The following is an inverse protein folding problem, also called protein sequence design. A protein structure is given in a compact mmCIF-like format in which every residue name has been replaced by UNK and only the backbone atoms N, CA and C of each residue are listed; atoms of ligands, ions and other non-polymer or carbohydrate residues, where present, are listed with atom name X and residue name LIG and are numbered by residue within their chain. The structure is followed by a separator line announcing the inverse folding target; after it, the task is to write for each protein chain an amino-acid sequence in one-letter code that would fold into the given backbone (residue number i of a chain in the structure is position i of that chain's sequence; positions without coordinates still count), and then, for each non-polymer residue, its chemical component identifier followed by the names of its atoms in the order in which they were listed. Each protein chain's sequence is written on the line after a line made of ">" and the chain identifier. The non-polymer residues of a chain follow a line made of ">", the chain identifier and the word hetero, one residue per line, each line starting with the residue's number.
data_IF_380654670169
#
_entry.id   IF_380654670169
#
_cell.length_a   1.000
_cell.length_b   1.000
_cell.length_c   1.000
_cell.angle_alpha   90.00
_cell.angle_beta   90.00
_cell.angle_gamma   90.00
#
_symmetry.space_group_name_H-M   'P 1'
#
loop_
_entity.id
_entity.type
_entity.pdbx_description
1 polymer ?
#
# COMPACT_ATOMS: atom_id res chain seq x y z
N UNK A 1 -53.82 3.44 21.96
CA UNK A 1 -52.88 3.20 23.13
C UNK A 1 -51.20 3.24 23.06
N UNK A 2 -50.63 2.27 22.06
CA UNK A 2 -49.17 2.73 21.88
C UNK A 2 -48.84 4.28 21.82
N UNK A 3 -49.32 4.91 21.18
CA UNK A 3 -48.33 6.44 21.16
C UNK A 3 -48.53 7.11 22.61
N UNK A 4 -50.04 7.01 22.93
CA UNK A 4 -50.18 7.16 24.24
C UNK A 4 -49.04 7.14 24.96
N UNK A 5 -48.84 6.11 25.28
CA UNK A 5 -47.79 5.51 26.32
C UNK A 5 -46.66 6.42 25.82
N UNK A 6 -46.00 6.45 24.63
CA UNK A 6 -44.83 7.03 23.91
C UNK A 6 -44.52 7.91 24.14
N UNK A 7 -45.65 8.99 23.87
CA UNK A 7 -45.78 10.53 24.18
C UNK A 7 -45.32 10.73 25.57
N UNK A 8 -46.48 9.90 26.10
CA UNK A 8 -45.99 10.26 27.94
C UNK A 8 -44.55 9.73 28.50
N UNK A 9 -44.42 8.93 27.89
CA UNK A 9 -42.52 8.76 28.27
C UNK A 9 -42.00 9.82 27.58
N UNK A 10 -42.14 10.26 26.31
CA UNK A 10 -41.45 11.26 25.80
C UNK A 10 -41.52 12.73 26.62
N UNK A 11 -42.00 13.45 27.39
CA UNK A 11 -42.53 14.32 27.95
C UNK A 11 -42.12 13.90 29.97
N UNK A 12 -42.25 12.74 30.05
CA UNK A 12 -42.12 12.69 31.75
C UNK A 12 -40.86 11.23 31.78
N UNK A 13 -39.90 11.43 30.64
CA UNK A 13 -38.71 10.38 30.79
C UNK A 13 -39.17 8.95 31.51
N UNK A 14 -38.11 8.63 32.39
CA UNK A 14 -38.44 7.01 33.22
C UNK A 14 -39.61 7.78 34.38
N UNK A 15 -40.51 6.39 34.32
CA UNK A 15 -41.40 6.18 35.30
C UNK A 15 -42.10 4.90 35.98
N UNK A 16 -42.97 5.03 37.08
CA UNK A 16 -42.93 3.76 37.22
C UNK A 16 -44.42 3.37 36.48
N UNK A 17 -44.82 1.79 36.57
CA UNK A 17 -46.00 1.48 35.73
C UNK A 17 -47.29 2.34 36.67
N UNK A 18 -47.37 2.52 37.75
CA UNK A 18 -48.43 3.17 38.74
C UNK A 18 -48.48 4.51 38.50
N UNK A 19 -47.66 5.39 38.18
CA UNK A 19 -47.21 6.58 37.54
C UNK A 19 -48.24 6.72 35.79
N UNK A 20 -47.76 6.14 35.22
CA UNK A 20 -47.70 5.91 34.10
C UNK A 20 -49.48 5.24 33.88
N UNK A 21 -50.13 4.86 34.38
CA UNK A 21 -51.26 4.40 34.59
C UNK A 21 -52.24 5.28 35.02
N UNK A 22 -51.62 5.81 35.81
CA UNK A 22 -52.63 7.46 36.78
C UNK A 22 -52.41 8.21 35.82
N UNK A 23 -51.74 9.09 34.79
CA UNK A 23 -51.00 9.81 33.97
C UNK A 23 -52.01 9.12 32.68
N UNK A 24 -52.41 8.39 32.40
CA UNK A 24 -53.15 7.79 31.06
C UNK A 24 -54.73 7.49 31.45
N UNK A 25 -55.19 8.00 32.99
CA UNK A 25 -56.26 6.99 33.18
C UNK A 25 -56.49 5.67 33.28
N UNK A 26 -55.57 4.78 33.36
CA UNK A 26 -55.82 3.56 32.91
C UNK A 26 -55.50 2.41 34.57
N UNK A 27 -55.66 2.92 35.64
CA UNK A 27 -55.20 3.01 36.93
C UNK A 27 -56.49 1.65 37.53
N UNK A 28 -57.59 2.04 36.72
CA UNK A 28 -59.05 1.19 36.93
C UNK A 28 -58.60 -0.48 37.03
N UNK A 29 -59.07 -1.64 37.14
CA UNK A 29 -59.15 -2.69 37.64
C UNK A 29 -59.46 -3.63 35.99
N UNK A 30 -60.22 -3.01 35.39
CA UNK A 30 -60.62 -3.40 33.69
C UNK A 30 -59.80 -2.80 32.79
N UNK A 31 -58.69 -1.42 33.24
CA UNK A 31 -58.08 -0.74 32.30
C UNK A 31 -56.60 -1.11 32.62
N UNK A 32 -56.66 -1.14 33.35
CA UNK A 32 -54.75 -1.64 33.72
C UNK A 32 -54.43 -3.06 33.21
N UNK A 33 -54.85 -4.25 33.32
CA UNK A 33 -54.34 -5.61 32.53
C UNK A 33 -54.02 -5.06 30.99
N UNK A 34 -54.94 -3.96 30.67
CA UNK A 34 -55.12 -3.64 28.93
C UNK A 34 -53.90 -2.97 28.65
N UNK A 35 -53.30 -2.02 29.48
CA UNK A 35 -52.19 -1.11 29.70
C UNK A 35 -50.73 -2.15 29.73
N UNK A 36 -50.89 -3.26 30.40
CA UNK A 36 -49.62 -3.71 30.57
C UNK A 36 -49.65 -4.51 29.98
N UNK A 37 -50.79 -5.13 28.98
CA UNK A 37 -50.39 -5.97 27.66
C UNK A 37 -49.60 -5.16 26.74
N UNK A 38 -50.11 -3.78 26.62
CA UNK A 38 -49.64 -2.72 25.38
C UNK A 38 -48.32 -2.59 25.33
N UNK A 39 -47.69 -2.21 27.14
CA UNK A 39 -46.39 -1.75 28.14
C UNK A 39 -45.54 -2.92 27.13
N UNK A 40 -46.04 -4.35 27.26
CA UNK A 40 -45.22 -6.08 27.15
C UNK A 40 -44.90 -6.25 25.50
N UNK A 41 -46.12 -5.35 25.09
CA UNK A 41 -45.75 -5.40 23.32
C UNK A 41 -44.14 -4.37 23.39
N UNK A 42 -44.87 -3.39 23.69
CA UNK A 42 -43.93 -2.33 23.18
C UNK A 42 -42.82 -2.43 23.79
N UNK A 43 -42.14 -3.32 24.78
CA UNK A 43 -41.10 -3.70 24.87
C UNK A 43 -40.69 -5.12 23.91
N UNK A 44 -41.74 -5.96 23.85
CA UNK A 44 -41.17 -7.30 22.82
C UNK A 44 -40.69 -6.57 21.72
N UNK A 45 -40.94 -5.01 21.09
CA UNK A 45 -40.73 -4.63 20.32
C UNK A 45 -39.65 -3.70 19.67
N UNK A 46 -39.17 -3.59 21.17
CA UNK A 46 -37.70 -2.89 21.13
C UNK A 46 -37.94 -1.54 21.81
N UNK A 47 -39.12 -1.21 21.68
CA UNK A 47 -39.66 0.37 21.84
C UNK A 47 -39.39 0.95 23.28
N UNK A 48 -39.59 -0.01 24.66
CA UNK A 48 -39.35 0.49 25.72
C UNK A 48 -38.70 -0.67 26.25
N UNK A 49 -37.81 -0.07 27.30
CA UNK A 49 -37.35 -0.82 28.47
C UNK A 49 -37.86 -0.91 29.82
N UNK A 50 -37.26 -1.63 30.84
CA UNK A 50 -37.26 -1.24 32.31
C UNK A 50 -35.96 -1.29 32.70
N UNK A 51 -35.99 -0.49 33.64
CA UNK A 51 -34.33 -0.25 34.74
C UNK A 51 -34.47 -0.94 35.78
N UNK A 52 -33.31 -1.26 36.27
CA UNK A 52 -33.06 -1.75 37.48
C UNK A 52 -33.79 -1.97 38.56
N UNK A 53 -34.53 -0.61 38.70
CA UNK A 53 -35.51 -0.38 39.81
C UNK A 53 -36.71 -0.19 39.20
N UNK A 54 -37.47 -1.16 38.05
CA UNK A 54 -38.28 -1.60 37.47
C UNK A 54 -39.21 -0.06 37.31
N UNK A 55 -38.40 0.55 36.26
CA UNK A 55 -39.41 1.68 35.97
C UNK A 55 -39.39 1.55 34.60
N UNK A 56 -39.94 2.44 33.44
CA UNK A 56 -39.93 2.01 32.06
C UNK A 56 -39.45 3.47 31.50
N UNK A 57 -39.06 2.88 30.35
CA UNK A 57 -38.56 4.00 29.89
C UNK A 57 -38.40 4.05 28.29
N UNK A 58 -38.16 5.15 27.37
CA UNK A 58 -38.19 4.39 26.03
C UNK A 58 -37.55 4.35 25.60
N UNK A 59 -36.99 3.33 24.75
CA UNK A 59 -35.42 2.64 24.18
C UNK A 59 -35.14 3.63 23.36
N UNK A 60 -34.21 4.47 24.20
CA UNK A 60 -33.91 5.57 22.93
C UNK A 60 -32.78 4.67 21.78
N UNK A 61 -33.20 5.13 20.56
CA UNK A 61 -32.72 4.54 19.11
C UNK A 61 -31.09 5.45 19.65
N UNK A 62 -30.42 4.31 19.59
CA UNK A 62 -28.87 4.58 19.62
C UNK A 62 -28.62 5.17 18.02
N UNK A 63 -28.44 6.48 17.38
CA UNK A 63 -28.75 6.85 16.09
C UNK A 63 -26.79 6.50 16.14
N UNK A 64 -27.13 5.67 15.03
CA UNK A 64 -25.32 5.43 14.42
C UNK A 64 -24.68 6.30 14.08
N UNK A 65 -23.88 7.02 14.81
CA UNK A 65 -23.02 8.31 13.98
C UNK A 65 -22.40 7.84 12.61
N UNK A 66 -22.93 8.60 11.89
CA UNK A 66 -22.47 8.44 10.85
C UNK A 66 -21.22 8.22 10.59
N UNK A 67 -20.59 6.88 10.16
CA UNK A 67 -18.91 6.63 10.32
C UNK A 67 -18.91 7.42 9.22
N UNK A 68 -17.57 8.26 9.61
CA UNK A 68 -16.85 9.11 8.47
C UNK A 68 -15.46 7.89 7.79
N UNK A 69 -16.10 7.70 6.82
CA UNK A 69 -14.91 6.32 6.14
C UNK A 69 -14.13 7.41 5.34
N UNK A 70 -12.71 7.11 5.46
CA UNK A 70 -11.63 7.33 4.68
C UNK A 70 -11.52 6.23 3.09
N UNK A 71 -10.59 6.98 2.22
CA UNK A 71 -10.00 5.68 1.85
C UNK A 71 -8.09 6.49 1.10
N UNK A 72 -7.48 5.34 1.27
CA UNK A 72 -6.38 5.60 1.32
C UNK A 72 -5.03 4.58 1.23
N UNK A 73 -3.98 5.17 1.17
CA UNK A 73 -2.75 4.02 0.91
C UNK A 73 -2.43 3.77 2.27
N UNK A 74 -2.58 2.59 2.70
CA UNK A 74 -1.60 1.57 4.14
C UNK A 74 -0.66 1.56 4.03
N UNK A 75 0.21 2.48 5.31
CA UNK A 75 2.09 1.80 5.30
C UNK A 75 2.14 1.32 6.58
N UNK A 76 2.84 0.15 6.43
CA UNK A 76 2.74 -0.85 7.32
C UNK A 76 4.09 -0.54 7.94
N UNK A 77 4.08 -0.43 9.58
CA UNK A 77 5.39 -0.66 10.62
C UNK A 77 5.43 -2.31 11.07
N UNK A 78 6.87 -2.37 10.92
CA UNK A 78 7.33 -3.48 11.18
C UNK A 78 6.97 -4.29 12.73
N UNK A 79 6.48 -3.39 13.65
CA UNK A 79 5.89 -3.31 14.89
C UNK A 79 4.32 -3.54 14.98
N UNK A 80 4.35 -3.97 13.18
CA UNK A 80 2.44 -4.42 12.97
C UNK A 80 1.35 -3.30 13.05
N UNK A 81 1.90 -2.52 13.68
CA UNK A 81 1.09 -0.62 13.56
C UNK A 81 1.25 -0.27 11.75
N UNK A 82 0.28 0.64 11.60
CA UNK A 82 0.69 1.55 10.61
C UNK A 82 0.01 3.00 10.43
N UNK A 83 0.58 3.42 9.21
CA UNK A 83 -0.21 4.86 8.86
C UNK A 83 -1.16 4.78 7.65
N UNK A 84 -2.28 5.62 7.65
CA UNK A 84 -2.94 5.65 6.40
C UNK A 84 -2.89 6.94 5.86
N UNK A 85 -2.34 7.06 4.59
CA UNK A 85 -1.95 8.14 3.95
C UNK A 85 -3.30 8.81 2.92
N UNK A 86 -4.16 9.38 2.97
CA UNK A 86 -4.90 9.97 2.03
C UNK A 86 -4.95 11.49 1.46
N UNK A 87 -3.65 11.89 1.70
CA UNK A 87 -3.60 12.76 0.21
C UNK A 87 -1.76 13.26 0.58
N UNK A 88 -1.31 13.83 -0.16
CA UNK A 88 0.27 14.37 0.06
C UNK A 88 0.21 15.76 1.04
N UNK A 89 -1.25 16.57 1.26
CA UNK A 89 -0.85 17.63 1.65
C UNK A 89 -1.41 17.55 3.30
N UNK A 90 -2.47 16.25 3.57
CA UNK A 90 -1.88 16.02 5.07
C UNK A 90 -1.67 14.91 5.86
N UNK A 91 -2.07 14.80 7.10
CA UNK A 91 -1.34 14.40 8.08
C UNK A 91 -1.40 12.72 8.09
N UNK A 92 -0.88 11.91 7.79
CA UNK A 92 -0.89 10.39 7.70
C UNK A 92 -2.13 9.99 9.01
N UNK A 93 -3.39 9.26 8.94
CA UNK A 93 -3.57 9.03 9.99
C UNK A 93 -3.01 7.75 10.67
N UNK A 94 -3.41 7.73 11.95
CA UNK A 94 -2.70 6.35 12.62
C UNK A 94 -4.08 4.98 12.54
N UNK A 95 -2.80 4.14 12.55
CA UNK A 95 -3.62 2.85 12.34
C UNK A 95 -3.22 2.07 13.78
N UNK A 96 -3.51 1.78 14.39
CA UNK A 96 -3.47 0.56 15.63
C UNK A 96 -3.29 -1.10 15.10
N UNK A 97 -2.10 -1.66 16.04
CA UNK A 97 -2.05 -3.20 15.56
C UNK A 97 -3.45 -3.75 15.71
N UNK A 98 -4.65 -3.51 16.28
CA UNK A 98 -5.66 -3.91 16.07
C UNK A 98 -6.83 -3.86 15.22
N UNK A 99 -6.21 -3.38 14.46
CA UNK A 99 -7.08 -1.88 13.56
C UNK A 99 -6.45 -2.24 12.33
N UNK A 100 -5.87 -2.84 11.83
CA UNK A 100 -4.74 -3.24 10.67
C UNK A 100 -5.93 -4.18 9.91
N UNK A 101 -6.55 -5.22 10.53
CA UNK A 101 -7.05 -6.20 10.14
C UNK A 101 -6.08 -7.06 8.99
N UNK A 102 -6.73 -6.88 7.65
CA UNK A 102 -5.89 -7.94 6.39
C UNK A 102 -5.45 -7.12 5.59
N UNK A 103 -4.70 -6.20 5.91
CA UNK A 103 -4.46 -4.82 5.02
C UNK A 103 -2.77 -5.25 5.05
N UNK A 104 -1.76 -5.08 4.20
CA UNK A 104 -0.45 -5.22 3.80
C UNK A 104 -0.08 -4.05 3.34
N UNK A 105 1.34 -3.58 3.33
CA UNK A 105 2.31 -2.41 2.96
C UNK A 105 1.49 -2.00 1.89
N UNK A 106 1.13 -1.21 1.31
CA UNK A 106 1.05 -0.22 0.29
C UNK A 106 -0.48 -0.64 -0.59
N UNK A 107 -1.63 -1.20 0.59
CA UNK A 107 -2.67 -1.56 -0.05
C UNK A 107 -3.11 -0.02 0.33
N UNK A 108 -4.13 0.05 -1.39
CA UNK A 108 -5.59 0.70 -1.07
C UNK A 108 -6.79 0.31 -0.17
N UNK A 109 -6.73 1.14 1.07
CA UNK A 109 -7.89 0.73 1.96
C UNK A 109 -8.85 1.97 2.33
N UNK A 110 -10.12 1.32 2.90
CA UNK A 110 -11.33 1.88 3.59
C UNK A 110 -11.18 1.85 4.50
N UNK A 111 -11.06 3.11 5.39
CA UNK A 111 -10.76 3.08 7.01
C UNK A 111 -12.08 3.88 7.48
N UNK A 112 -12.76 3.43 8.99
CA UNK A 112 -13.42 4.23 9.51
C UNK A 112 -12.56 4.74 10.59
N UNK A 113 -12.51 6.25 10.75
CA UNK A 113 -12.43 7.33 11.62
C UNK A 113 -13.24 7.03 12.94
N UNK A 114 -11.73 6.29 13.79
CA UNK A 114 -12.66 6.31 15.17
C UNK A 114 -12.09 7.37 15.88
N UNK A 115 -11.13 8.40 16.52
CA UNK A 115 -11.22 9.55 16.05
C UNK A 115 -10.52 10.57 15.96
N UNK A 116 -10.83 11.75 15.71
CA UNK A 116 -10.52 12.70 14.94
C UNK A 116 -9.27 13.44 15.51
N UNK A 117 -8.39 14.07 14.48
CA UNK A 117 -7.03 14.09 14.89
C UNK A 117 -7.78 15.79 15.74
N UNK A 118 -6.64 16.00 17.12
CA UNK A 118 -6.84 16.90 17.89
C UNK A 118 -5.65 17.96 17.51
N UNK A 119 -5.72 18.71 16.73
CA UNK A 119 -4.28 20.07 16.57
C UNK A 119 -4.15 20.38 17.42
N UNK A 120 -4.58 20.98 18.87
CA UNK A 120 -4.68 21.19 19.87
C UNK A 120 -3.63 20.78 20.22
N UNK A 121 -4.12 19.59 20.79
CA UNK A 121 -2.79 18.56 21.56
C UNK A 121 -1.43 17.49 20.16
N UNK A 122 -1.87 18.01 19.17
CA UNK A 122 -0.89 17.70 18.06
C UNK A 122 -1.11 15.97 17.88
N UNK A 123 -1.69 15.72 18.10
CA UNK A 123 -2.47 13.93 17.99
C UNK A 123 -3.29 13.67 16.77
N UNK A 124 -2.57 12.83 16.03
CA UNK A 124 -2.95 12.34 14.86
C UNK A 124 -4.29 11.68 14.87
N UNK A 125 -5.07 11.77 14.04
CA UNK A 125 -6.48 11.25 13.45
C UNK A 125 -6.43 9.24 14.03
N UNK A 126 -7.05 8.93 14.66
CA UNK A 126 -6.95 7.05 14.64
C UNK A 126 -8.10 6.96 13.88
N UNK A 127 -7.83 5.65 13.22
CA UNK A 127 -8.51 4.67 11.82
C UNK A 127 -8.66 3.21 12.13
N UNK A 128 -9.40 2.86 11.88
CA UNK A 128 -9.75 1.34 11.74
C UNK A 128 -10.09 1.12 10.11
N UNK A 129 -9.03 0.42 9.39
CA UNK A 129 -9.71 -0.33 8.18
C UNK A 129 -10.61 -1.33 8.45
N UNK A 130 -11.44 -1.09 7.69
CA UNK A 130 -12.95 -1.70 7.13
C UNK A 130 -12.82 -2.51 6.06
N UNK A 131 -12.15 -2.37 4.55
CA UNK A 131 -12.22 -2.98 3.62
C UNK A 131 -10.65 -2.47 2.70
N UNK A 132 -10.16 -3.58 1.66
CA UNK A 132 -9.16 -3.52 1.35
C UNK A 132 -9.82 -3.16 -0.68
N UNK A 133 -9.55 -1.83 -0.93
CA UNK A 133 -10.21 -1.35 -2.23
C UNK A 133 -9.18 -2.40 -3.49
N UNK A 134 -7.72 -1.76 -3.16
CA UNK A 134 -7.03 -2.79 -3.73
C UNK A 134 -5.69 -2.88 -3.34
N UNK A 135 -5.24 -4.60 -4.00
CA UNK A 135 -4.06 -4.80 -3.48
C UNK A 135 -2.74 -4.41 -3.97
N UNK A 136 -1.99 -4.01 -3.13
CA UNK A 136 -0.79 -3.96 -3.48
C UNK A 136 0.53 -4.88 -3.45
N UNK A 137 0.53 -5.62 -3.14
CA UNK A 137 1.56 -6.77 -2.87
C UNK A 137 0.90 -7.73 -3.69
N UNK A 138 1.71 -7.75 -4.90
CA UNK A 138 1.15 -8.91 -5.77
C UNK A 138 2.10 -9.77 -5.81
N UNK A 139 3.73 -9.84 -5.93
CA UNK A 139 5.01 -10.83 -6.01
C UNK A 139 5.12 -10.36 -4.93
N UNK A 140 6.48 -11.55 -4.06
CA UNK A 140 6.92 -11.54 -3.15
C UNK A 140 8.43 -12.23 -3.19
N UNK A 141 9.68 -12.07 -3.32
CA UNK A 141 10.80 -12.97 -3.78
C UNK A 141 11.12 -13.10 -2.11
N UNK A 142 11.77 -14.36 -2.25
CA UNK A 142 12.48 -14.86 -0.54
C UNK A 142 12.87 -15.88 -0.74
N UNK A 143 13.54 -16.78 0.22
CA UNK A 143 13.99 -17.90 0.24
C UNK A 143 12.90 -19.15 0.25
N UNK A 144 13.17 -20.09 -0.42
CA UNK A 144 12.37 -21.11 -0.64
C UNK A 144 12.62 -22.29 0.76
N UNK A 145 11.74 -22.65 2.06
CA UNK A 145 11.92 -23.71 2.86
C UNK A 145 10.98 -25.11 2.91
N UNK A 146 11.78 -25.72 2.50
CA UNK A 146 10.58 -26.95 3.05
C UNK A 146 9.55 -27.52 3.83
N UNK A 147 8.46 -27.47 4.19
CA UNK A 147 7.94 -27.49 5.45
C UNK A 147 6.72 -28.61 5.38
N UNK A 148 6.93 -29.79 6.49
CA UNK A 148 6.33 -30.92 6.54
C UNK A 148 5.15 -31.02 7.24
N UNK A 149 4.73 -29.61 7.77
CA UNK A 149 3.77 -29.42 8.75
C UNK A 149 2.58 -29.09 7.60
N UNK A 150 2.80 -28.65 6.90
CA UNK A 150 1.51 -28.45 6.01
C UNK A 150 1.71 -29.23 4.34
N UNK A 151 1.42 -30.16 5.09
CA UNK A 151 1.47 -31.43 3.04
C UNK A 151 0.86 -30.91 2.15
N UNK A 152 0.26 -29.98 2.31
CA UNK A 152 -0.58 -29.51 1.02
C UNK A 152 0.01 -28.53 -0.28
N UNK A 153 1.18 -28.05 0.76
CA UNK A 153 2.12 -27.16 0.04
C UNK A 153 3.48 -27.71 -0.08
N UNK A 154 3.85 -27.10 -0.65
CA UNK A 154 5.52 -27.79 -1.42
C UNK A 154 6.19 -26.76 -0.05
N UNK A 155 5.86 -25.99 0.35
CA UNK A 155 6.75 -25.54 1.52
C UNK A 155 6.29 -24.20 1.61
N UNK A 156 7.07 -22.73 2.10
CA UNK A 156 6.62 -21.34 1.99
C UNK A 156 8.05 -20.78 1.90
N UNK A 157 7.93 -19.67 1.36
CA UNK A 157 9.02 -18.71 1.48
C UNK A 157 9.08 -17.32 2.58
N UNK A 158 10.42 -17.18 2.88
CA UNK A 158 10.96 -16.20 4.02
C UNK A 158 11.29 -14.97 3.25
N UNK A 159 10.81 -14.31 3.50
CA UNK A 159 10.79 -12.80 2.10
C UNK A 159 11.87 -11.67 2.99
N UNK A 160 13.06 -11.06 2.82
CA UNK A 160 14.28 -9.79 3.61
C UNK A 160 12.91 -8.72 4.03
N UNK A 161 11.99 -8.45 3.32
CA UNK A 161 10.87 -7.40 3.66
C UNK A 161 10.29 -7.83 5.15
N UNK A 162 10.53 -6.90 5.76
CA UNK A 162 10.36 -7.13 7.51
C UNK A 162 8.69 -6.70 7.73
N UNK A 163 7.99 -5.72 6.95
CA UNK A 163 6.44 -5.69 6.38
C UNK A 163 5.79 -6.81 6.43
N UNK A 164 6.47 -8.20 6.08
CA UNK A 164 5.67 -9.35 5.83
C UNK A 164 5.84 -10.09 6.84
N UNK A 165 4.86 -10.57 7.86
CA UNK A 165 4.87 -10.87 9.14
C UNK A 165 4.43 -12.44 9.38
N UNK A 166 4.11 -12.60 8.02
CA UNK A 166 3.12 -13.83 7.85
C UNK A 166 4.26 -14.85 6.67
N UNK A 167 3.72 -16.36 7.03
CA UNK A 167 3.90 -17.44 5.88
C UNK A 167 4.16 -17.35 4.87
N UNK A 168 4.52 -17.44 3.41
CA UNK A 168 3.79 -17.70 2.40
C UNK A 168 3.70 -18.92 1.92
N UNK A 169 3.02 -19.67 1.68
CA UNK A 169 3.06 -21.02 1.27
C UNK A 169 3.21 -20.89 0.09
N UNK A 170 3.69 -22.08 -0.75
CA UNK A 170 3.72 -22.42 -2.07
C UNK A 170 3.13 -23.75 -2.36
N UNK A 171 2.15 -23.60 -3.37
CA UNK A 171 1.04 -24.79 -3.76
C UNK A 171 2.24 -25.71 -4.16
N UNK A 172 2.46 -26.83 -4.35
CA UNK A 172 2.39 -27.83 -5.18
C UNK A 172 2.13 -27.91 -6.61
N UNK A 173 3.47 -27.59 -7.37
CA UNK A 173 3.64 -27.31 -8.89
C UNK A 173 4.68 -28.51 -9.39
N UNK A 174 4.60 -29.21 -10.35
CA UNK A 174 5.39 -29.67 -11.25
C UNK A 174 7.10 -29.40 -11.21
N UNK A 175 7.20 -28.10 -10.57
CA UNK A 175 8.90 -28.06 -10.42
C UNK A 175 8.86 -28.31 -9.16
N UNK A 176 10.29 -29.06 -9.37
CA UNK A 176 10.97 -29.54 -8.01
C UNK A 176 11.73 -28.48 -7.31
N UNK A 177 11.51 -28.11 -5.91
CA UNK A 177 12.27 -27.25 -5.52
C UNK A 177 12.93 -28.19 -4.07
N UNK A 178 14.13 -27.89 -3.97
CA UNK A 178 14.87 -28.86 -3.08
C UNK A 178 14.93 -27.83 -1.59
N UNK A 179 14.90 -26.82 -1.60
CA UNK A 179 15.41 -25.57 -0.51
C UNK A 179 16.06 -24.76 -0.61
N UNK A 180 16.56 -24.80 -1.65
CA UNK A 180 17.75 -23.89 -1.86
C UNK A 180 17.67 -23.05 -2.33
N UNK A 181 16.28 -22.75 -3.01
CA UNK A 181 16.38 -21.45 -4.10
C UNK A 181 15.92 -20.50 -3.41
N UNK A 182 16.20 -19.12 -4.33
CA UNK A 182 15.44 -18.28 -4.08
C UNK A 182 14.62 -18.19 -5.30
N UNK A 183 13.15 -17.55 -4.53
CA UNK A 183 12.05 -17.70 -5.89
C UNK A 183 11.33 -16.54 -6.10
N UNK A 184 10.38 -16.29 -6.79
CA UNK A 184 9.51 -14.73 -7.12
C UNK A 184 8.31 -15.59 -6.91
N UNK A 185 7.34 -15.01 -6.56
CA UNK A 185 6.00 -16.04 -6.18
C UNK A 185 4.74 -14.74 -6.08
N UNK A 186 4.21 -15.06 -7.33
CA UNK A 186 2.57 -14.60 -7.51
C UNK A 186 1.61 -14.99 -6.22
N UNK A 187 1.33 -13.73 -5.55
CA UNK A 187 -0.09 -14.35 -4.21
C UNK A 187 -1.15 -14.53 -4.85
N UNK A 188 -1.58 -15.56 -4.61
CA UNK A 188 -2.94 -15.96 -5.33
C UNK A 188 -3.97 -15.84 -4.14
N UNK A 189 -3.76 -15.94 -2.56
CA UNK A 189 -4.60 -15.72 -1.72
C UNK A 189 -3.66 -14.78 -0.35
N UNK A 190 -4.51 -13.88 0.10
CA UNK A 190 -4.00 -13.06 1.24
C UNK A 190 -4.59 -13.93 2.46
N UNK A 191 -4.18 -13.16 3.57
CA UNK A 191 -4.37 -13.47 4.80
C UNK A 191 -5.76 -13.44 5.24
N UNK A 192 -6.75 -13.94 5.97
CA UNK A 192 -8.23 -13.52 6.16
C UNK A 192 -8.58 -14.32 7.61
N UNK A 193 -9.14 -13.73 8.34
CA UNK A 193 -9.86 -14.14 9.55
C UNK A 193 -9.98 -15.68 9.58
N UNK A 194 -9.43 -16.16 10.39
CA UNK A 194 -9.04 -17.78 10.26
C UNK A 194 -8.21 -18.15 9.40
N UNK A 195 -7.45 -17.90 8.38
CA UNK A 195 -6.12 -18.22 7.85
C UNK A 195 -4.87 -17.19 7.86
N UNK A 196 -4.27 -17.36 8.32
CA UNK A 196 -3.39 -16.35 9.14
C UNK A 196 -1.93 -15.93 8.30
N UNK A 197 -1.84 -16.47 6.84
CA UNK A 197 -0.67 -17.08 5.81
C UNK A 197 -1.51 -16.48 4.30
N UNK A 198 -0.31 -15.94 3.79
CA UNK A 198 -0.49 -15.88 2.09
C UNK A 198 -0.34 -17.33 1.49
N UNK A 199 -1.48 -17.54 0.43
CA UNK A 199 -0.99 -18.72 -0.68
C UNK A 199 0.02 -18.30 -2.03
N UNK A 200 0.83 -18.51 -2.64
CA UNK A 200 1.06 -18.34 -3.93
C UNK A 200 1.55 -19.31 -4.36
N UNK A 201 2.16 -19.10 -6.01
CA UNK A 201 2.74 -19.96 -6.86
C UNK A 201 4.43 -19.18 -7.13
N UNK A 202 4.87 -20.01 -7.78
CA UNK A 202 6.08 -19.92 -8.28
C UNK A 202 6.17 -19.24 -9.68
N UNK A 203 6.59 -18.02 -9.81
CA UNK A 203 6.36 -17.22 -11.36
C UNK A 203 8.30 -17.79 -11.66
N UNK A 204 8.98 -17.37 -11.13
CA UNK A 204 10.27 -17.77 -11.38
C UNK A 204 11.25 -18.36 -10.46
N UNK A 205 12.43 -18.84 -11.03
CA UNK A 205 13.41 -19.41 -10.04
C UNK A 205 14.60 -18.22 -10.03
N UNK A 206 15.10 -17.37 -9.23
CA UNK A 206 15.87 -16.13 -9.42
C UNK A 206 17.59 -16.88 -9.09
N UNK A 207 17.44 -17.77 -8.23
CA UNK A 207 19.24 -18.63 -8.34
C UNK A 207 18.99 -19.32 -6.98
N UNK A 208 19.98 -20.00 -6.81
CA UNK A 208 20.26 -21.00 -5.45
C UNK A 208 21.23 -19.99 -4.57
N UNK A 209 20.86 -20.59 -3.20
CA UNK A 209 21.80 -19.61 -1.99
C UNK A 209 23.16 -20.07 -2.13
N UNK A 210 23.72 -19.56 -2.02
CA UNK A 210 25.70 -19.61 -2.52
C UNK A 210 25.68 -19.25 -3.85
N UNK A 211 25.37 -18.99 -4.78
CA UNK A 211 25.15 -18.20 -5.89
C UNK A 211 26.01 -16.94 -5.69
N UNK A 212 26.41 -16.68 -6.76
CA UNK A 212 27.71 -15.12 -6.79
C UNK A 212 26.67 -14.17 -7.12
N UNK A 213 26.25 -13.24 -6.10
CA UNK A 213 25.57 -11.58 -6.54
C UNK A 213 24.07 -12.50 -6.57
N UNK A 214 23.59 -13.35 -5.70
CA UNK A 214 22.56 -13.44 -5.74
C UNK A 214 21.73 -12.74 -4.53
N UNK A 215 22.50 -12.20 -3.51
CA UNK A 215 21.93 -11.27 -2.44
C UNK A 215 21.72 -9.82 -3.24
N UNK A 216 22.24 -9.47 -4.01
CA UNK A 216 21.56 -8.91 -4.93
C UNK A 216 20.80 -8.75 -6.02
N UNK A 217 20.76 -9.97 -6.44
CA UNK A 217 19.55 -10.10 -7.12
C UNK A 217 18.03 -9.90 -6.61
N UNK A 218 18.46 -10.73 -5.19
CA UNK A 218 17.14 -10.72 -4.58
C UNK A 218 16.77 -9.53 -4.07
N UNK A 219 16.85 -9.06 -3.66
CA UNK A 219 16.78 -7.09 -3.58
C UNK A 219 16.44 -6.38 -5.02
N UNK A 220 17.15 -6.54 -6.21
CA UNK A 220 16.91 -6.29 -6.95
C UNK A 220 15.31 -6.72 -7.56
N UNK A 221 15.24 -7.79 -7.59
CA UNK A 221 13.91 -8.82 -7.78
C UNK A 221 12.53 -8.51 -7.05
N UNK A 222 13.20 -8.42 -5.89
CA UNK A 222 12.08 -7.75 -4.99
C UNK A 222 11.45 -6.15 -4.73
N UNK A 223 11.99 -5.45 -5.39
CA UNK A 223 11.78 -4.08 -5.63
C UNK A 223 11.59 -3.87 -7.55
N UNK A 224 11.36 -5.08 -8.20
CA UNK A 224 10.73 -5.07 -9.81
C UNK A 224 11.97 -4.76 -10.41
N UNK A 225 12.98 -4.35 -10.00
CA UNK A 225 14.00 -3.99 -11.31
C UNK A 225 14.47 -4.84 -11.72
N UNK A 226 14.04 -4.67 -12.93
CA UNK A 226 14.27 -5.86 -14.57
C UNK A 226 16.08 -5.07 -14.63
N UNK A 227 16.81 -6.45 -14.63
CA UNK A 227 18.29 -6.13 -14.44
C UNK A 227 18.53 -6.33 -16.36
N UNK A 228 17.77 -7.26 -16.95
CA UNK A 228 17.78 -7.55 -18.58
C UNK A 228 16.86 -6.31 -19.39
N UNK A 229 17.07 -6.02 -20.78
CA UNK A 229 16.59 -5.55 -21.40
C UNK A 229 15.51 -6.46 -22.02
N UNK A 230 14.22 -5.40 -22.63
CA UNK A 230 13.64 -6.35 -23.98
C UNK A 230 14.31 -6.67 -25.20
N UNK A 231 14.20 -7.40 -26.16
CA UNK A 231 14.25 -7.78 -27.06
C UNK A 231 14.67 -6.76 -28.02
N UNK A 232 13.42 -6.05 -28.38
CA UNK A 232 12.96 -4.57 -29.19
C UNK A 232 14.01 -3.81 -28.75
N UNK A 233 14.05 -3.59 -27.60
CA UNK A 233 15.06 -2.24 -26.59
C UNK A 233 16.65 -2.75 -27.56
N UNK A 234 17.50 -3.76 -27.03
CA UNK A 234 18.09 -4.82 -27.57
C UNK A 234 18.42 -4.88 -29.21
N UNK A 235 17.57 -4.88 -29.59
CA UNK A 235 17.85 -4.60 -31.11
C UNK A 235 17.79 -3.20 -31.74
N UNK A 236 16.90 -2.32 -31.20
CA UNK A 236 16.85 -0.71 -31.60
C UNK A 236 18.52 0.00 -31.42
N UNK A 237 19.24 -0.82 -29.85
CA UNK A 237 20.05 -0.66 -29.07
C UNK A 237 20.93 -0.52 -30.35
N UNK A 238 21.57 -2.06 -30.72
CA UNK A 238 22.42 -2.65 -31.46
C UNK A 238 22.04 -1.94 -33.02
N UNK A 239 20.87 -1.28 -32.98
CA UNK A 239 21.05 -0.86 -34.63
C UNK A 239 22.05 0.69 -34.70
N UNK A 240 21.63 1.38 -33.59
CA UNK A 240 22.75 2.82 -33.06
C UNK A 240 24.54 2.22 -33.45
N UNK A 241 24.58 3.31 -34.33
CA UNK A 241 26.52 2.92 -34.85
C UNK A 241 27.37 3.58 -33.66
N UNK A 242 28.29 2.64 -33.50
CA UNK A 242 29.43 3.28 -33.05
C UNK A 242 30.22 4.79 -33.03
N UNK A 243 29.98 5.18 -33.80
CA UNK A 243 30.40 6.20 -33.97
C UNK A 243 29.51 7.11 -34.96
N UNK A 244 29.52 8.74 -34.52
CA UNK A 244 28.73 9.35 -35.45
C UNK A 244 29.17 9.57 -36.78
N UNK A 245 28.14 9.67 -38.32
CA UNK A 245 28.57 9.93 -39.12
C UNK A 245 28.13 11.04 -39.36
N UNK A 246 28.59 11.60 -40.73
CA UNK A 246 28.85 12.98 -41.26
C UNK A 246 27.31 13.63 -41.51
N UNK A 247 26.32 12.57 -41.31
CA UNK A 247 24.56 13.20 -41.52
C UNK A 247 24.77 13.54 -39.75
N UNK A 248 25.21 13.17 -38.98
CA UNK A 248 24.98 13.22 -37.38
C UNK A 248 25.61 14.74 -36.77
N UNK A 249 26.52 15.42 -37.98
CA UNK A 249 27.37 16.00 -37.64
C UNK A 249 26.89 17.62 -38.23
N UNK A 250 25.74 17.34 -39.14
CA UNK A 250 25.17 18.21 -40.13
C UNK A 250 23.97 19.38 -39.29
N UNK A 251 24.83 21.05 -38.89
CA UNK A 251 23.89 21.78 -37.94
C UNK A 251 24.63 21.84 -36.64
N UNK A 252 25.75 20.54 -36.67
CA UNK A 252 26.19 21.29 -35.01
C UNK A 252 27.26 21.51 -35.38
N UNK A 253 28.05 22.73 -34.09
CA UNK A 253 29.40 22.97 -33.87
C UNK A 253 30.45 22.27 -33.64
N UNK A 254 31.69 22.31 -34.46
CA UNK A 254 32.58 21.24 -34.47
C UNK A 254 33.96 22.03 -33.43
N UNK A 255 33.93 21.13 -32.02
CA UNK A 255 34.19 21.70 -31.53
C UNK A 255 35.42 20.63 -30.64
N UNK A 256 36.07 19.77 -31.59
CA UNK A 256 36.78 18.59 -32.13
C UNK A 256 38.34 19.72 -31.92
N UNK A 257 38.60 20.82 -32.43
CA UNK A 257 39.76 21.33 -32.14
C UNK A 257 39.86 21.95 -30.74
N UNK A 258 38.68 22.03 -29.70
CA UNK A 258 39.38 22.77 -28.66
C UNK A 258 39.19 21.77 -27.38
N UNK A 259 40.03 22.47 -26.34
CA UNK A 259 40.52 21.44 -25.33
C UNK A 259 39.23 21.37 -24.45
N UNK A 260 38.79 20.30 -24.62
CA UNK A 260 37.62 19.62 -23.70
C UNK A 260 37.40 17.99 -22.90
N UNK A 261 37.14 18.10 -21.94
CA UNK A 261 37.27 16.90 -20.98
C UNK A 261 36.41 16.71 -19.95
N UNK A 262 36.18 15.71 -19.43
CA UNK A 262 35.81 15.50 -18.41
C UNK A 262 36.57 15.36 -17.35
N UNK A 263 35.55 15.26 -15.84
CA UNK A 263 36.14 15.40 -14.44
C UNK A 263 35.07 13.91 -13.63
N UNK A 264 35.78 13.17 -14.40
CA UNK A 264 35.00 11.08 -13.46
C UNK A 264 35.73 10.48 -12.99
N UNK A 265 35.22 10.04 -11.94
CA UNK A 265 35.94 8.54 -11.28
C UNK A 265 36.61 7.47 -12.33
N UNK A 266 37.59 7.13 -11.70
CA UNK A 266 38.80 6.20 -12.92
C UNK A 266 37.32 4.88 -14.09
N UNK A 267 36.46 4.71 -12.90
CA UNK A 267 35.59 3.39 -13.47
C UNK A 267 34.22 4.09 -13.70
N UNK A 268 34.21 4.92 -14.22
CA UNK A 268 32.86 5.97 -14.83
C UNK A 268 32.57 5.31 -16.38
N UNK A 269 31.84 4.88 -16.53
CA UNK A 269 31.29 4.31 -17.90
C UNK A 269 30.45 5.02 -18.41
N UNK A 270 30.04 6.02 -18.37
CA UNK A 270 29.10 7.16 -18.60
C UNK A 270 29.11 8.56 -18.53
N UNK A 271 29.85 8.78 -19.52
CA UNK A 271 30.70 10.49 -19.20
C UNK A 271 29.83 11.31 -20.04
N UNK A 272 28.80 11.79 -18.61
CA UNK A 272 27.33 12.77 -19.40
C UNK A 272 28.16 13.83 -19.71
N UNK A 273 28.94 15.00 -18.77
CA UNK A 273 29.54 16.11 -18.83
C UNK A 273 30.67 16.39 -19.25
N UNK A 274 31.16 17.33 -20.21
CA UNK A 274 32.41 17.73 -20.24
C UNK A 274 32.23 18.98 -20.13
N UNK A 275 33.32 19.68 -20.24
CA UNK A 275 33.96 20.89 -19.97
C UNK A 275 35.22 21.47 -20.88
N UNK A 276 34.59 22.85 -21.22
CA UNK A 276 35.97 23.24 -21.49
C UNK A 276 36.15 24.74 -21.40
N UNK A 277 37.02 25.48 -21.55
CA UNK A 277 37.60 27.09 -21.28
C UNK A 277 38.52 27.33 -22.10
N UNK A 278 37.93 28.50 -22.67
CA UNK A 278 39.11 29.27 -23.35
C UNK A 278 39.16 31.11 -22.95
N UNK A 279 40.37 31.42 -23.04
CA UNK A 279 40.75 32.92 -22.48
C UNK A 279 40.19 33.83 -23.87
N UNK A 280 39.62 34.79 -23.32
CA UNK A 280 39.31 35.43 -24.30
C UNK A 280 40.00 36.88 -24.94
N UNK A 281 40.18 37.76 -26.07
CA UNK A 281 40.74 39.04 -25.65
C UNK A 281 40.68 39.69 -24.79
N UNK A 282 39.50 39.93 -24.86
CA UNK A 282 39.35 40.90 -23.57
C UNK A 282 39.58 40.55 -21.71
N UNK A 283 40.53 39.34 -21.94
CA UNK A 283 40.49 39.34 -20.60
C UNK A 283 39.81 38.13 -19.82
N UNK A 284 38.72 38.07 -20.43
CA UNK A 284 37.63 36.92 -19.91
C UNK A 284 37.66 35.68 -20.13
N UNK A 285 36.76 35.30 -19.49
CA UNK A 285 36.87 33.69 -19.88
C UNK A 285 35.22 33.21 -20.40
N UNK A 286 35.95 32.30 -21.48
CA UNK A 286 34.44 31.66 -21.92
C UNK A 286 34.58 30.20 -22.13
N UNK A 287 33.23 29.99 -20.83
CA UNK A 287 33.13 28.25 -20.33
C UNK A 287 32.17 27.39 -21.16
N UNK A 288 32.50 26.79 -21.78
CA UNK A 288 31.68 25.52 -22.24
C UNK A 288 30.95 24.13 -21.30
N UNK A 289 29.65 24.37 -21.02
CA UNK A 289 29.53 23.07 -20.32
C UNK A 289 28.89 21.91 -21.95
N UNK A 290 29.17 20.91 -21.69
CA UNK A 290 28.60 20.31 -22.91
C UNK A 290 27.86 18.97 -22.21
N UNK A 291 26.48 18.53 -22.48
CA UNK A 291 25.94 17.13 -21.89
C UNK A 291 25.54 16.26 -23.49
N UNK A 292 26.08 14.83 -23.35
CA UNK A 292 25.63 13.74 -24.27
C UNK A 292 24.43 14.49 -24.46
N UNK A 293 23.72 14.23 -25.94
CA UNK A 293 23.09 13.83 -26.63
C UNK A 293 22.45 12.71 -26.81
N UNK A 294 21.58 12.52 -25.69
CA UNK A 294 21.24 11.31 -25.31
C UNK A 294 19.25 11.18 -25.97
N UNK A 295 19.11 12.51 -26.31
CA UNK A 295 18.04 12.32 -27.07
C UNK A 295 18.01 12.21 -28.07
N UNK A 296 18.66 12.44 -29.14
CA UNK A 296 19.64 11.92 -30.17
C UNK A 296 19.14 10.69 -30.68
N UNK A 297 19.77 9.93 -30.18
CA UNK A 297 19.66 8.26 -30.11
C UNK A 297 18.15 7.70 -29.41
N UNK A 298 17.75 8.23 -28.40
CA UNK A 298 16.66 7.94 -27.43
C UNK A 298 14.95 8.65 -27.81
N UNK A 299 14.99 8.64 -28.84
CA UNK A 299 13.54 9.72 -29.98
C UNK A 299 12.49 9.12 -29.26
N UNK A 300 11.29 9.80 -29.20
CA UNK A 300 10.34 10.19 -28.85
C UNK A 300 9.12 8.64 -29.44
N UNK A 301 8.73 7.93 -28.81
CA UNK A 301 7.83 7.20 -29.27
C UNK A 301 8.74 5.70 -29.57
N UNK A 302 9.99 5.72 -29.50
CA UNK A 302 11.01 4.40 -29.89
C UNK A 302 10.76 3.13 -28.68
N UNK A 303 11.57 2.27 -28.70
CA UNK A 303 11.64 1.16 -27.98
C UNK A 303 12.41 1.50 -26.69
N UNK A 304 13.43 2.25 -26.80
CA UNK A 304 14.56 2.87 -26.07
C UNK A 304 13.65 4.04 -25.20
N UNK A 305 13.05 4.95 -25.97
CA UNK A 305 12.45 5.63 -25.30
C UNK A 305 11.13 4.90 -23.98
N UNK A 306 10.51 4.24 -24.70
CA UNK A 306 9.82 3.38 -23.72
C UNK A 306 10.08 3.04 -22.49
N UNK A 307 11.58 2.21 -22.82
CA UNK A 307 11.75 1.62 -21.35
C UNK A 307 12.84 2.73 -20.68
N UNK A 308 12.89 3.21 -21.32
CA UNK A 308 13.87 4.68 -20.29
C UNK A 308 12.76 5.31 -19.62
N UNK A 309 11.88 5.51 -19.68
CA UNK A 309 10.61 6.18 -18.98
C UNK A 309 10.09 5.23 -17.96
N UNK A 310 10.47 3.64 -18.45
CA UNK A 310 9.69 2.89 -17.47
C UNK A 310 10.81 2.70 -16.38
N UNK A 311 12.00 3.00 -16.56
CA UNK A 311 13.07 2.53 -15.47
C UNK A 311 13.82 3.90 -14.93
N UNK A 312 13.09 5.23 -15.01
CA UNK A 312 13.06 6.08 -15.05
C UNK A 312 14.56 6.83 -14.28
N UNK A 313 15.54 5.67 -14.30
CA UNK A 313 16.62 6.20 -13.58
C UNK A 313 17.44 4.71 -13.51
N UNK A 314 19.48 4.76 -13.69
CA UNK A 314 20.38 4.06 -13.25
C UNK A 314 20.00 3.39 -11.77
N UNK A 315 19.90 2.20 -11.88
CA UNK A 315 20.49 1.84 -10.14
C UNK A 315 21.88 1.14 -9.95
N UNK A 316 22.45 1.57 -9.32
CA UNK A 316 23.98 1.44 -8.82
C UNK A 316 23.36 0.50 -8.15
N UNK A 317 24.18 -0.79 -7.77
CA UNK A 317 24.31 -1.61 -6.89
C UNK A 317 26.22 -2.24 -6.65
N UNK A 318 26.48 -2.89 -5.91
CA UNK A 318 27.86 -3.35 -5.41
C UNK A 318 28.58 -4.11 -6.71
N UNK A 319 27.87 -4.73 -7.16
CA UNK A 319 29.14 -5.66 -8.00
C UNK A 319 28.07 -5.27 -10.01
N UNK A 320 27.39 -4.58 -10.42
CA UNK A 320 26.42 -3.79 -11.48
C UNK A 320 25.81 -2.96 -11.78
N UNK A 321 25.48 -2.54 -12.42
CA UNK A 321 24.71 -1.12 -12.69
C UNK A 321 23.78 -1.13 -13.51
N UNK A 322 21.93 -1.27 -12.88
CA UNK A 322 21.13 -2.06 -13.95
C UNK A 322 21.07 -0.66 -14.54
N UNK A 323 20.80 -0.07 -16.00
CA UNK A 323 20.78 1.05 -16.69
C UNK A 323 19.62 0.96 -17.07
#
# INVERSE_FOLDING_TARGET
>A
MNEKIIAYLEEHGKVNINELAAGLDMAGAEKFPKLIKEISKLESQGKLRFDDHGNLALRKKIEKKKEITVTGVFRANKAGFGFLAVDENEDDMFVGRNDVGHAVDGDTVEAVVKKPANRLKGTAAEVRIVGIVERSLKTVVGKFILDDEKPKYAGYIKSKNQKIQQKIYIKKEPVLLDGTEIIKVDIDKYPTRGHDYFVGHVRDIVGHQGDVGIDVLEVLESMDIKSEFPEDVMAEANAVPDAPSEKDMIGRVDLRNEITFTIDGADAKDLDDAVHIKLLNNGNFELGVHIADVSYYVTEGSALNREAVARGTSVYVTDRVVP
#
